data_IF_914721953607
#
_entry.id   IF_914721953607
#
_cell.length_a   1.000
_cell.length_b   1.000
_cell.length_c   1.000
_cell.angle_alpha   90.00
_cell.angle_beta   90.00
_cell.angle_gamma   90.00
#
_symmetry.space_group_name_H-M   'P 1'
#
loop_
_entity.id
_entity.type
_entity.pdbx_description
1 polymer ?
#
# COMPACT_ATOMS: atom_id res chain seq x y z
N UNK A 1 -16.15 -25.85 29.24
CA UNK A 1 -14.89 -25.63 28.47
C UNK A 1 -15.41 -26.63 27.01
N UNK A 2 -15.86 -25.80 26.15
CA UNK A 2 -16.35 -26.08 25.05
C UNK A 2 -15.10 -25.59 24.21
N UNK A 3 -14.25 -26.09 23.16
CA UNK A 3 -13.48 -25.74 22.46
C UNK A 3 -13.81 -25.49 21.12
N UNK A 4 -13.54 -24.21 20.54
CA UNK A 4 -14.49 -24.03 19.25
C UNK A 4 -13.15 -24.21 18.62
N UNK A 5 -13.61 -25.61 17.93
CA UNK A 5 -12.02 -25.89 16.75
C UNK A 5 -12.39 -25.13 15.33
N UNK A 6 -11.95 -23.43 15.28
CA UNK A 6 -12.20 -23.17 13.72
C UNK A 6 -11.31 -23.70 13.23
N UNK A 7 -11.85 -24.08 11.75
CA UNK A 7 -11.55 -25.10 10.97
C UNK A 7 -10.96 -23.21 9.73
N UNK A 8 -9.64 -23.21 9.40
CA UNK A 8 -8.80 -21.82 8.45
C UNK A 8 -9.57 -22.49 6.90
N UNK A 9 -9.98 -21.54 6.68
CA UNK A 9 -9.56 -21.63 5.03
C UNK A 9 -8.13 -21.97 4.81
N UNK A 10 -7.93 -22.71 3.91
CA UNK A 10 -6.63 -23.06 3.15
C UNK A 10 -6.78 -21.86 2.01
N UNK A 11 -6.03 -22.02 1.36
CA UNK A 11 -5.67 -21.05 0.16
C UNK A 11 -6.81 -21.78 -1.02
N UNK A 12 -6.61 -23.38 -0.33
CA UNK A 12 -6.77 -24.26 -1.79
C UNK A 12 -8.47 -23.83 -1.99
N UNK A 13 -9.40 -22.60 -0.79
CA UNK A 13 -11.14 -22.16 -0.97
C UNK A 13 -10.97 -21.40 -1.88
N UNK A 14 -9.88 -20.38 -2.72
CA UNK A 14 -9.97 -19.56 -3.82
C UNK A 14 -10.25 -20.38 -4.60
N UNK A 15 -10.03 -21.69 -4.76
CA UNK A 15 -9.63 -22.57 -6.26
C UNK A 15 -10.99 -23.23 -6.33
N UNK A 16 -11.94 -23.26 -5.44
CA UNK A 16 -13.35 -23.67 -5.55
C UNK A 16 -14.87 -23.27 -5.92
N UNK A 17 -14.51 -21.78 -6.05
CA UNK A 17 -15.76 -20.64 -6.96
C UNK A 17 -15.97 -21.42 -8.12
N UNK A 18 -16.56 -21.84 -8.63
CA UNK A 18 -17.05 -21.76 -10.47
C UNK A 18 -16.74 -21.08 -10.96
N UNK A 19 -15.84 -21.44 -12.19
CA UNK A 19 -15.02 -20.06 -13.41
C UNK A 19 -16.07 -19.30 -13.93
N UNK A 20 -16.50 -18.27 -13.07
CA UNK A 20 -16.62 -16.51 -13.44
C UNK A 20 -15.44 -16.04 -13.15
N UNK A 21 -14.91 -15.35 -13.57
CA UNK A 21 -13.65 -14.62 -13.36
C UNK A 21 -14.00 -13.21 -12.38
N UNK A 22 -14.50 -13.34 -11.21
CA UNK A 22 -14.79 -12.16 -10.45
C UNK A 22 -13.35 -11.87 -9.82
N UNK A 23 -13.01 -10.54 -9.99
CA UNK A 23 -11.90 -9.77 -9.44
C UNK A 23 -12.43 -9.35 -7.96
N UNK A 24 -11.54 -9.38 -6.76
CA UNK A 24 -11.76 -8.51 -6.03
C UNK A 24 -11.78 -6.74 -5.76
N UNK A 25 -12.20 -6.60 -5.22
CA UNK A 25 -11.93 -4.83 -4.60
C UNK A 25 -11.11 -4.28 -3.59
N UNK A 26 -10.22 -3.93 -4.38
CA UNK A 26 -8.81 -3.80 -2.95
C UNK A 26 -8.84 -1.93 -2.89
N UNK A 27 -8.79 -1.61 -1.60
CA UNK A 27 -9.29 -0.46 -1.11
C UNK A 27 -7.65 -0.42 -0.24
N UNK A 28 -6.82 0.99 -0.69
CA UNK A 28 -5.65 0.68 -0.21
C UNK A 28 -5.23 1.21 0.94
N UNK A 29 -6.69 2.07 1.61
CA UNK A 29 -6.67 2.63 2.60
C UNK A 29 -7.40 4.25 3.18
N UNK A 30 -7.07 4.62 4.13
CA UNK A 30 -7.62 5.68 4.63
C UNK A 30 -9.04 6.45 3.87
N UNK A 31 -9.73 7.01 4.81
CA UNK A 31 -11.15 8.16 4.38
C UNK A 31 -10.69 8.99 4.46
N UNK A 32 -12.08 9.82 3.58
CA UNK A 32 -12.21 11.25 3.94
C UNK A 32 -12.20 11.54 5.58
N UNK A 33 -11.23 12.87 5.79
CA UNK A 33 -11.58 12.92 7.12
C UNK A 33 -12.78 13.17 8.37
N UNK A 34 -13.69 13.71 7.59
CA UNK A 34 -15.05 13.52 8.26
C UNK A 34 -15.21 12.49 8.65
N UNK A 35 -14.76 11.02 8.35
CA UNK A 35 -15.02 9.79 8.25
C UNK A 35 -14.59 8.61 9.01
N UNK A 36 -13.39 9.39 9.77
CA UNK A 36 -11.89 8.52 10.30
C UNK A 36 -11.73 8.65 11.85
N UNK A 37 -13.28 9.52 12.20
CA UNK A 37 -13.55 9.43 14.05
C UNK A 37 -13.38 8.27 14.88
N UNK A 38 -13.85 7.03 14.09
CA UNK A 38 -14.58 6.08 14.79
C UNK A 38 -13.97 5.11 13.88
N UNK A 39 -13.81 3.76 14.07
CA UNK A 39 -13.26 2.34 13.61
C UNK A 39 -14.19 1.83 13.12
N UNK A 40 -15.37 1.44 14.44
CA UNK A 40 -16.28 0.74 13.97
C UNK A 40 -16.99 1.23 12.91
N UNK A 41 -17.25 2.63 12.74
CA UNK A 41 -17.77 3.38 11.84
C UNK A 41 -17.16 3.42 10.00
N UNK A 42 -15.28 3.05 10.59
CA UNK A 42 -14.93 3.29 8.96
C UNK A 42 -15.10 2.12 8.47
N UNK A 43 -14.83 0.75 9.23
CA UNK A 43 -15.12 -0.34 8.46
C UNK A 43 -16.41 -1.18 7.90
N UNK A 44 -17.33 -0.18 8.56
CA UNK A 44 -19.14 -0.45 8.38
C UNK A 44 -19.20 0.36 7.09
N UNK A 45 -18.32 1.38 6.80
CA UNK A 45 -18.35 2.36 5.73
C UNK A 45 -17.64 1.41 4.37
N UNK A 46 -16.54 0.38 4.56
CA UNK A 46 -16.32 -0.14 3.74
C UNK A 46 -17.20 -0.94 3.52
N UNK A 47 -17.90 -2.40 4.17
CA UNK A 47 -18.52 -3.06 4.44
C UNK A 47 -19.87 -2.84 3.33
N UNK A 48 -20.37 -1.58 3.69
CA UNK A 48 -21.79 -0.98 2.95
C UNK A 48 -21.91 -0.65 1.99
N UNK A 49 -20.36 -0.10 1.26
CA UNK A 49 -20.17 -0.03 -0.19
C UNK A 49 -19.38 -0.92 -0.80
N UNK A 50 -19.65 -1.92 -0.86
CA UNK A 50 -18.72 -3.06 -1.16
C UNK A 50 -19.95 -4.20 -1.02
N UNK A 51 -21.57 -4.06 -1.23
CA UNK A 51 -22.27 -5.19 -0.98
C UNK A 51 -22.12 -6.66 -2.19
N UNK A 52 -21.59 -7.73 -1.77
CA UNK A 52 -21.94 -8.72 -2.25
C UNK A 52 -20.28 -8.84 -3.29
N UNK A 53 -19.13 -7.82 -2.72
CA UNK A 53 -17.68 -7.94 -3.64
C UNK A 53 -17.20 -8.75 -2.51
N UNK A 54 -16.24 -9.22 -2.83
CA UNK A 54 -15.03 -9.52 -2.31
C UNK A 54 -13.92 -8.83 -1.71
N UNK A 55 -13.35 -8.24 -0.99
CA UNK A 55 -12.43 -7.91 -0.45
C UNK A 55 -11.22 -7.97 -0.06
N UNK A 56 -10.24 -7.63 -0.92
CA UNK A 56 -8.84 -8.38 -0.36
C UNK A 56 -8.50 -8.11 1.29
N UNK A 57 -8.68 -6.91 1.89
CA UNK A 57 -8.47 -6.59 3.21
C UNK A 57 -9.33 -4.76 3.47
N UNK A 58 -9.51 -5.26 4.83
CA UNK A 58 -10.41 -4.17 5.89
C UNK A 58 -9.41 -2.95 6.36
N UNK A 59 -8.97 -2.24 5.63
CA UNK A 59 -8.37 -1.17 6.23
C UNK A 59 -9.37 -0.34 7.16
N UNK A 60 -8.18 0.23 8.11
CA UNK A 60 -9.06 1.40 8.98
C UNK A 60 -7.76 2.10 9.62
N UNK A 61 -7.56 2.89 8.69
CA UNK A 61 -6.41 4.15 8.92
C UNK A 61 -7.16 5.09 9.36
N UNK A 62 -6.40 5.97 10.41
CA UNK A 62 -6.95 7.06 10.37
C UNK A 62 -6.45 8.37 10.37
N UNK A 63 -5.25 8.31 9.62
CA UNK A 63 -4.56 9.49 8.93
C UNK A 63 -4.77 9.11 7.43
N UNK A 64 -5.55 10.38 7.22
CA UNK A 64 -5.93 10.52 5.76
C UNK A 64 -4.74 11.35 5.02
N UNK A 65 -3.49 11.58 5.90
CA UNK A 65 -2.68 11.99 5.28
C UNK A 65 -1.35 11.37 5.12
N UNK A 66 -1.49 10.05 5.40
CA UNK A 66 -0.54 8.78 5.87
C UNK A 66 0.42 9.05 6.68
N UNK A 67 1.66 9.76 6.71
CA UNK A 67 2.78 9.11 7.67
C UNK A 67 3.15 11.34 7.91
N UNK A 68 1.91 11.71 7.48
CA UNK A 68 2.55 13.33 7.94
C UNK A 68 2.66 13.63 9.31
N UNK A 69 1.72 13.38 10.23
CA UNK A 69 1.61 13.79 11.73
C UNK A 69 2.42 12.44 11.94
N UNK A 70 2.95 11.99 12.25
CA UNK A 70 4.26 11.36 12.14
C UNK A 70 5.57 12.11 12.36
N UNK A 71 5.60 12.14 10.66
CA UNK A 71 7.02 13.64 9.91
C UNK A 71 6.80 14.78 11.27
N UNK A 72 5.81 15.47 11.60
CA UNK A 72 5.35 16.36 12.00
C UNK A 72 5.61 16.59 13.60
N UNK A 73 5.64 14.99 14.44
CA UNK A 73 5.96 14.74 15.46
C UNK A 73 7.47 14.61 15.60
N UNK A 74 8.20 14.04 14.76
CA UNK A 74 9.89 14.55 14.27
C UNK A 74 10.53 15.78 15.23
N UNK A 75 9.63 16.88 15.14
CA UNK A 75 10.33 17.98 15.90
C UNK A 75 10.50 17.64 17.57
N UNK A 76 10.06 16.42 17.75
CA UNK A 76 9.96 16.99 19.70
C UNK A 76 11.09 15.36 20.08
N UNK A 77 11.56 14.93 19.03
CA UNK A 77 12.70 13.96 19.32
C UNK A 77 14.02 14.93 19.31
N UNK A 78 14.74 14.60 20.66
CA UNK A 78 15.74 15.33 21.11
C UNK A 78 16.93 15.01 20.22
N UNK A 79 17.34 13.99 19.50
CA UNK A 79 18.56 13.65 18.29
C UNK A 79 18.09 14.27 17.26
N UNK A 80 17.32 14.71 17.20
CA UNK A 80 17.01 15.76 15.51
C UNK A 80 17.16 16.92 15.39
N UNK A 81 17.49 17.91 14.61
CA UNK A 81 17.53 19.06 14.75
C UNK A 81 16.64 19.78 13.47
N UNK A 82 15.88 20.55 13.06
CA UNK A 82 14.91 20.88 11.54
C UNK A 82 16.23 21.37 10.57
N UNK A 83 16.24 20.96 9.45
CA UNK A 83 17.30 21.40 8.59
C UNK A 83 16.40 21.97 7.33
N UNK A 84 14.85 21.87 7.55
CA UNK A 84 13.82 22.64 6.36
C UNK A 84 12.97 22.86 7.62
N UNK A 85 12.06 23.61 8.14
CA UNK A 85 10.38 24.01 8.19
C UNK A 85 9.72 23.68 7.36
N UNK A 86 8.37 23.12 7.34
CA UNK A 86 7.26 23.17 6.88
C UNK A 86 6.06 22.75 7.02
N UNK A 87 4.88 22.99 6.94
CA UNK A 87 3.94 22.51 7.30
C UNK A 87 2.99 20.99 6.63
N UNK A 88 3.65 20.98 5.54
CA UNK A 88 3.05 19.42 4.86
C UNK A 88 1.95 19.86 3.90
N UNK A 89 2.10 21.17 3.50
CA UNK A 89 0.96 21.30 2.54
C UNK A 89 0.68 20.75 1.10
N UNK A 90 2.44 20.40 0.83
CA UNK A 90 2.71 19.80 -0.48
C UNK A 90 4.19 19.40 -0.51
N UNK A 91 4.73 18.55 -1.18
CA UNK A 91 6.09 18.10 -1.14
C UNK A 91 7.22 18.84 -0.63
N UNK A 92 7.08 20.33 -1.43
CA UNK A 92 7.94 20.91 -1.22
C UNK A 92 8.30 21.56 0.27
N UNK A 93 6.79 21.45 0.89
CA UNK A 93 6.81 22.25 2.07
C UNK A 93 6.61 21.38 3.18
N UNK A 94 7.45 19.85 2.51
CA UNK A 94 7.55 19.05 3.94
C UNK A 94 8.84 19.43 4.96
N UNK A 95 8.51 19.22 5.96
CA UNK A 95 9.99 19.48 7.35
C UNK A 95 10.78 18.09 6.90
N UNK A 96 12.34 18.50 6.92
CA UNK A 96 13.27 17.51 6.51
C UNK A 96 14.21 17.78 8.10
N UNK A 97 14.91 16.92 8.58
CA UNK A 97 15.45 16.95 9.35
C UNK A 97 17.13 16.48 9.90
N UNK A 98 17.61 16.97 10.45
CA UNK A 98 18.95 15.62 10.67
C UNK A 98 19.83 15.46 11.80
N UNK A 99 20.46 14.52 12.09
CA UNK A 99 20.99 14.02 13.30
C UNK A 99 22.05 15.11 14.26
N UNK A 100 21.92 15.76 15.48
CA UNK A 100 22.25 16.17 16.41
C UNK A 100 23.73 15.91 16.26
N UNK A 101 24.82 16.20 16.27
CA UNK A 101 26.33 16.08 16.33
C UNK A 101 26.60 15.08 17.87
N UNK A 102 27.00 14.09 17.86
CA UNK A 102 27.10 13.11 19.09
C UNK A 102 25.91 12.39 19.33
N UNK A 103 24.69 12.65 18.41
CA UNK A 103 23.03 11.81 19.61
C UNK A 103 23.15 10.84 18.11
N UNK A 104 22.08 9.99 18.29
CA UNK A 104 21.82 8.24 17.60
C UNK A 104 20.36 8.64 17.81
N UNK A 105 19.89 8.15 16.93
CA UNK A 105 18.46 7.77 17.26
C UNK A 105 17.97 6.02 17.63
N UNK A 106 16.97 5.81 18.08
CA UNK A 106 16.74 4.40 18.33
C UNK A 106 15.30 4.30 18.08
N UNK A 107 14.97 2.62 18.11
CA UNK A 107 13.57 2.66 16.97
C UNK A 107 12.55 3.01 18.14
N UNK A 108 12.32 3.37 19.43
CA UNK A 108 11.11 3.39 20.31
C UNK A 108 11.10 5.23 19.90
N UNK A 109 12.51 5.83 19.43
CA UNK A 109 11.75 7.47 18.85
C UNK A 109 11.16 7.21 18.07
N UNK A 110 11.53 6.10 16.40
CA UNK A 110 10.79 6.44 15.47
C UNK A 110 9.36 5.27 15.59
N UNK A 111 9.10 5.09 16.78
CA UNK A 111 7.50 4.51 17.31
C UNK A 111 6.34 4.94 15.80
N UNK A 112 5.47 4.09 15.14
CA UNK A 112 4.78 4.90 14.67
C UNK A 112 3.53 3.98 15.35
N UNK A 113 2.94 4.05 16.14
CA UNK A 113 2.02 3.35 17.25
C UNK A 113 1.36 2.28 16.62
N UNK A 114 1.21 1.44 15.33
CA UNK A 114 0.39 0.84 14.61
C UNK A 114 0.38 -0.16 15.45
N UNK A 115 1.13 -0.88 16.28
CA UNK A 115 0.43 -1.74 17.27
C UNK A 115 -0.84 -1.66 17.91
N UNK A 116 -0.55 -0.10 19.20
CA UNK A 116 -1.28 0.48 19.65
C UNK A 116 -2.73 0.48 18.75
N UNK A 117 -2.74 1.07 17.39
CA UNK A 117 -3.86 1.58 16.43
C UNK A 117 -4.61 0.30 16.71
N UNK A 118 -4.02 -0.73 15.73
CA UNK A 118 -4.38 -2.31 15.80
C UNK A 118 -4.98 -2.56 16.58
N UNK A 119 -4.61 -2.32 17.51
CA UNK A 119 -5.30 -3.34 19.51
C UNK A 119 -6.76 -2.85 19.23
N UNK A 120 -6.59 -1.14 19.23
CA UNK A 120 -8.11 -0.57 19.32
C UNK A 120 -8.92 -1.16 18.32
N UNK A 121 -8.40 -0.95 17.00
CA UNK A 121 -9.11 -1.36 15.61
C UNK A 121 -9.83 -2.93 15.84
N UNK A 122 -8.95 -3.69 16.13
CA UNK A 122 -9.28 -5.16 16.63
C UNK A 122 -10.28 -5.14 17.71
N UNK A 123 -10.19 -4.33 18.90
CA UNK A 123 -11.06 -3.91 19.91
C UNK A 123 -12.92 -3.77 19.08
N UNK A 124 -12.81 -3.14 18.25
CA UNK A 124 -13.73 -2.26 17.54
C UNK A 124 -14.94 -3.51 16.53
N UNK A 125 -13.74 -4.07 15.79
CA UNK A 125 -13.97 -4.85 14.84
C UNK A 125 -14.72 -6.34 15.57
N UNK A 126 -14.03 -6.70 17.01
CA UNK A 126 -14.96 -7.84 17.51
C UNK A 126 -16.37 -7.11 17.75
N UNK A 127 -16.88 -6.34 17.18
CA UNK A 127 -18.28 -5.40 17.97
C UNK A 127 -19.38 -5.72 16.88
N UNK A 128 -18.70 -5.82 15.40
CA UNK A 128 -19.31 -5.79 14.12
C UNK A 128 -20.01 -7.22 14.15
N UNK A 129 -20.88 -7.13 13.65
CA UNK A 129 -21.91 -7.65 13.86
C UNK A 129 -21.98 -8.08 11.92
N UNK A 130 -21.91 -8.92 11.66
CA UNK A 130 -22.47 -9.45 10.34
C UNK A 130 -22.86 -10.59 9.55
N UNK A 131 -23.28 -11.02 8.72
CA UNK A 131 -23.57 -12.59 7.82
C UNK A 131 -21.95 -12.98 7.40
N UNK A 132 -21.20 -12.00 6.91
CA UNK A 132 -20.35 -12.14 6.20
C UNK A 132 -19.16 -12.61 6.82
N UNK A 133 -18.12 -13.07 6.53
CA UNK A 133 -16.80 -13.42 6.37
C UNK A 133 -16.12 -11.91 6.37
N UNK A 134 -15.47 -12.02 7.57
CA UNK A 134 -14.99 -10.61 6.93
C UNK A 134 -13.49 -10.74 6.61
N UNK A 135 -12.90 -9.96 5.93
CA UNK A 135 -11.77 -10.28 5.18
C UNK A 135 -10.38 -9.39 6.43
N UNK A 136 -9.45 -10.18 6.54
CA UNK A 136 -8.64 -9.69 7.33
C UNK A 136 -8.27 -8.40 7.41
N UNK A 137 -7.91 -7.37 9.18
CA UNK A 137 -7.72 -6.49 9.04
C UNK A 137 -6.57 -5.94 8.10
N UNK A 138 -6.67 -5.15 7.43
CA UNK A 138 -5.44 -4.21 6.88
C UNK A 138 -4.70 -3.07 7.23
N UNK A 139 -3.35 -3.90 7.37
CA UNK A 139 -2.62 -2.83 8.22
C UNK A 139 -1.71 -2.06 7.59
N UNK A 140 -1.54 -0.44 7.40
CA UNK A 140 -0.86 0.34 6.44
C UNK A 140 1.11 0.44 7.53
N UNK A 141 1.30 -0.34 6.74
CA UNK A 141 2.97 -0.12 6.89
C UNK A 141 3.79 0.34 5.88
N UNK A 142 4.15 1.63 6.39
CA UNK A 142 5.35 2.45 5.60
C UNK A 142 6.61 1.70 5.45
N UNK A 143 7.11 1.66 4.17
CA UNK A 143 8.46 1.32 4.16
C UNK A 143 9.31 2.29 4.98
N UNK A 144 10.66 1.42 5.35
CA UNK A 144 11.31 1.76 6.30
C UNK A 144 12.48 3.33 5.31
N UNK A 145 12.88 2.72 4.26
CA UNK A 145 13.40 3.68 3.31
C UNK A 145 12.65 5.00 3.15
N UNK A 146 11.54 5.36 2.75
CA UNK A 146 10.13 6.20 2.71
C UNK A 146 10.35 6.92 4.27
N UNK A 147 10.52 6.65 4.93
CA UNK A 147 10.58 6.92 6.69
C UNK A 147 11.99 7.79 6.49
N UNK A 148 12.67 7.22 6.11
CA UNK A 148 14.31 7.47 6.57
C UNK A 148 14.27 8.88 5.60
N UNK A 149 14.05 8.51 3.77
CA UNK A 149 14.08 9.43 2.94
C UNK A 149 13.05 10.71 3.33
N UNK A 150 12.24 10.92 3.59
CA UNK A 150 11.19 11.88 4.17
C UNK A 150 11.71 12.29 5.34
N UNK A 151 12.48 11.84 6.28
CA UNK A 151 13.08 12.29 7.28
C UNK A 151 14.19 13.13 6.88
N UNK A 152 15.02 12.77 6.31
CA UNK A 152 16.29 13.38 6.00
C UNK A 152 16.56 14.50 4.85
N UNK A 153 15.35 14.09 3.77
CA UNK A 153 15.35 14.58 2.42
C UNK A 153 16.57 14.33 1.80
N UNK A 154 17.50 13.08 1.97
CA UNK A 154 18.34 12.94 1.22
C UNK A 154 18.24 11.50 0.86
N UNK A 155 18.98 10.73 -0.27
CA UNK A 155 19.05 9.15 0.07
C UNK A 155 20.11 9.12 0.51
N UNK A 156 21.22 9.45 0.47
CA UNK A 156 22.63 9.13 1.42
C UNK A 156 21.94 9.15 2.73
N UNK A 157 21.64 9.96 3.28
CA UNK A 157 21.39 9.93 4.76
C UNK A 157 20.22 8.73 4.99
N UNK A 158 19.54 8.68 4.12
CA UNK A 158 18.13 7.90 4.49
C UNK A 158 18.79 6.48 4.17
N UNK A 159 19.64 5.99 3.59
CA UNK A 159 20.54 4.67 3.60
C UNK A 159 21.15 4.51 4.94
N UNK A 160 22.05 5.62 5.47
CA UNK A 160 22.79 5.75 6.52
C UNK A 160 22.12 5.62 7.72
N UNK A 161 20.51 5.88 7.77
CA UNK A 161 20.12 5.63 8.77
C UNK A 161 18.87 4.24 8.47
N UNK A 162 18.79 4.04 7.55
CA UNK A 162 18.01 2.60 7.22
C UNK A 162 17.78 1.50 8.32
N UNK A 163 18.78 1.13 9.17
CA UNK A 163 18.41 -0.31 9.92
C UNK A 163 17.64 0.27 11.16
N UNK A 164 17.71 1.60 11.88
CA UNK A 164 16.78 2.23 13.50
C UNK A 164 15.64 2.09 12.42
N UNK A 165 15.14 2.58 11.70
CA UNK A 165 14.00 2.94 10.98
C UNK A 165 13.48 1.61 10.15
N UNK A 166 14.06 0.50 9.68
CA UNK A 166 13.89 -0.60 9.64
C UNK A 166 13.39 -1.72 11.22
N UNK A 167 14.16 -1.13 12.42
CA UNK A 167 14.29 -1.80 13.55
C UNK A 167 12.57 -1.47 14.03
N UNK A 168 12.40 -0.14 14.02
CA UNK A 168 11.26 0.68 14.30
C UNK A 168 10.04 0.21 13.72
N UNK A 169 9.85 -0.44 12.36
CA UNK A 169 8.88 -0.82 11.70
C UNK A 169 8.51 -2.57 11.83
N UNK A 170 9.46 -3.09 12.39
CA UNK A 170 9.67 -4.31 11.98
C UNK A 170 9.01 -4.33 13.57
N UNK A 171 9.46 -3.59 14.98
CA UNK A 171 9.05 -3.89 16.20
C UNK A 171 7.11 -4.09 16.40
N UNK A 172 7.00 -2.66 15.80
CA UNK A 172 5.34 -2.43 14.93
C UNK A 172 4.67 -3.70 14.15
N UNK A 173 5.37 -4.11 13.31
CA UNK A 173 4.99 -5.71 12.66
C UNK A 173 5.02 -6.75 13.12
N UNK A 174 6.43 -7.09 14.58
CA UNK A 174 6.35 -8.17 15.04
C UNK A 174 5.13 -8.07 16.36
N UNK A 175 5.05 -7.18 17.10
CA UNK A 175 3.55 -6.99 17.69
C UNK A 175 2.36 -7.09 17.66
N UNK A 176 1.88 -6.79 16.50
CA UNK A 176 0.66 -6.79 15.48
C UNK A 176 0.43 -8.51 15.22
N UNK A 177 1.49 -8.72 14.65
CA UNK A 177 1.26 -10.07 14.43
C UNK A 177 1.20 -10.94 15.24
N UNK A 178 2.41 -11.10 16.62
CA UNK A 178 2.45 -11.82 17.88
C UNK A 178 0.63 -11.82 18.38
N UNK A 179 0.32 -10.89 18.02
CA UNK A 179 -1.10 -10.79 18.92
C UNK A 179 -2.06 -10.89 17.84
N UNK A 180 -2.44 -11.06 16.72
CA UNK A 180 -3.20 -11.01 15.96
C UNK A 180 -3.15 -11.94 14.57
N UNK A 181 -2.00 -12.29 14.74
CA UNK A 181 -1.56 -13.38 13.56
C UNK A 181 -2.33 -13.26 12.28
N UNK A 182 -3.25 -13.91 12.00
CA UNK A 182 -3.65 -14.08 10.16
C UNK A 182 -4.59 -13.26 10.59
N UNK A 183 -5.50 -12.89 11.49
CA UNK A 183 -6.38 -11.55 11.35
C UNK A 183 -5.57 -10.63 11.35
N UNK A 184 -4.92 -10.47 10.75
CA UNK A 184 -4.09 -9.28 9.78
C UNK A 184 -3.50 -9.48 8.83
N UNK A 185 -3.46 -8.10 7.42
CA UNK A 185 -2.92 -8.42 6.69
C UNK A 185 -1.99 -7.16 6.85
N UNK A 186 -0.59 -7.02 6.65
CA UNK A 186 0.33 -6.12 6.02
C UNK A 186 -0.12 -4.92 4.82
N UNK A 187 0.11 -4.24 4.36
CA UNK A 187 0.25 -3.06 3.33
C UNK A 187 1.68 -2.62 3.27
N UNK A 188 2.58 -2.83 2.86
CA UNK A 188 3.77 -2.42 2.66
C UNK A 188 3.76 -1.03 1.59
N UNK A 189 4.19 0.37 2.51
CA UNK A 189 3.49 1.35 1.35
C UNK A 189 5.10 1.59 1.03
N UNK A 190 5.25 1.95 -0.27
CA UNK A 190 6.65 2.16 -1.02
C UNK A 190 6.66 3.90 -2.09
N UNK A 191 6.13 4.39 -1.85
CA UNK A 191 6.17 5.92 -2.52
C UNK A 191 7.42 6.05 -2.91
N UNK A 192 8.82 6.34 -2.19
CA UNK A 192 10.08 6.32 -2.42
C UNK A 192 10.40 5.84 -3.25
N UNK A 193 10.05 4.19 -3.79
CA UNK A 193 11.01 3.35 -4.60
C UNK A 193 10.70 4.08 -5.99
N UNK A 194 9.64 4.20 -5.87
CA UNK A 194 9.54 4.65 -7.84
C UNK A 194 9.74 6.11 -7.75
N UNK A 195 9.89 7.46 -6.71
CA UNK A 195 10.12 8.31 -6.66
C UNK A 195 12.28 8.10 -6.70
N UNK A 196 12.23 7.63 -6.26
CA UNK A 196 14.24 7.15 -6.56
C UNK A 196 14.53 6.39 -7.72
N UNK A 197 13.34 6.31 -8.42
CA UNK A 197 14.18 5.60 -9.64
C UNK A 197 13.51 6.79 -10.80
N UNK A 198 12.50 7.73 -10.65
CA UNK A 198 12.70 8.79 -11.50
C UNK A 198 13.42 9.57 -11.53
N UNK A 199 13.83 9.97 -10.23
CA UNK A 199 15.25 10.80 -10.43
C UNK A 199 16.43 10.62 -10.28
N UNK A 200 16.94 8.84 -10.49
CA UNK A 200 17.90 8.24 -11.29
C UNK A 200 17.74 8.23 -12.35
N UNK A 201 19.24 8.91 -13.27
CA UNK A 201 19.74 8.84 -14.58
C UNK A 201 19.48 7.18 -14.91
N UNK A 202 18.61 6.71 -15.95
CA UNK A 202 18.51 5.83 -16.71
C UNK A 202 19.89 4.79 -16.56
N UNK A 203 20.82 4.79 -17.26
CA UNK A 203 22.27 4.58 -16.91
C UNK A 203 22.09 3.41 -15.71
N UNK A 204 22.05 4.13 -14.55
CA UNK A 204 21.86 3.89 -13.23
C UNK A 204 21.11 3.09 -13.15
N UNK A 205 19.55 2.82 -13.44
CA UNK A 205 18.16 1.75 -13.11
C UNK A 205 19.02 0.61 -12.61
N UNK A 206 19.47 -0.06 -13.72
CA UNK A 206 19.81 -1.73 -13.15
C UNK A 206 20.64 -1.47 -11.51
N UNK A 207 21.36 -0.77 -11.53
CA UNK A 207 22.43 -0.24 -9.78
C UNK A 207 21.01 -0.07 -9.23
N UNK A 208 19.99 1.06 -9.16
CA UNK A 208 19.15 1.45 -8.28
C UNK A 208 18.15 0.42 -8.04
N UNK A 209 17.44 -0.25 -8.93
CA UNK A 209 16.42 -1.32 -8.80
C UNK A 209 16.97 -2.45 -8.20
N UNK A 210 18.38 -2.98 -8.10
CA UNK A 210 18.40 -3.84 -7.38
C UNK A 210 18.24 -3.61 -6.05
N UNK A 211 19.42 -1.98 -5.68
CA UNK A 211 18.93 -1.72 -3.98
C UNK A 211 17.85 -1.58 -3.83
N UNK A 212 17.04 -1.17 -4.28
CA UNK A 212 15.97 -0.66 -4.27
C UNK A 212 15.15 -2.17 -3.61
N UNK A 213 14.67 -2.85 -4.34
CA UNK A 213 14.11 -4.55 -4.37
C UNK A 213 15.22 -5.40 -3.08
N UNK A 214 16.55 -5.18 -2.80
CA UNK A 214 16.97 -5.41 -1.47
C UNK A 214 16.95 -5.27 -0.31
N UNK A 215 16.48 -3.80 -0.52
CA UNK A 215 15.33 -3.12 1.00
C UNK A 215 14.51 -3.68 1.13
N UNK A 216 13.54 -3.75 0.01
CA UNK A 216 12.17 -3.96 0.37
C UNK A 216 12.28 -5.50 0.62
N UNK A 217 12.87 -6.56 -0.06
CA UNK A 217 13.29 -8.00 0.58
C UNK A 217 13.36 -7.99 1.45
N UNK A 218 13.89 -7.13 2.43
CA UNK A 218 14.91 -7.33 3.70
C UNK A 218 13.66 -7.41 4.95
N UNK A 219 12.70 -6.20 4.47
CA UNK A 219 11.38 -6.11 5.00
C UNK A 219 11.03 -7.24 5.63
N UNK A 220 10.73 -8.18 3.76
CA UNK A 220 9.80 -9.45 4.24
C UNK A 220 10.84 -10.33 4.89
N UNK A 221 11.78 -10.46 5.26
CA UNK A 221 13.21 -11.39 5.31
C UNK A 221 13.20 -11.59 6.91
N UNK A 222 12.79 -10.27 7.64
CA UNK A 222 13.27 -10.09 8.69
C UNK A 222 11.62 -9.72 9.65
N UNK A 223 10.68 -9.65 9.05
CA UNK A 223 9.37 -9.84 9.84
C UNK A 223 8.82 -11.37 9.83
N UNK A 224 7.87 -11.55 10.18
CA UNK A 224 7.49 -12.89 10.93
C UNK A 224 7.17 -13.56 9.72
N UNK A 225 7.58 -14.78 9.61
CA UNK A 225 7.74 -15.71 8.26
C UNK A 225 6.38 -16.00 7.73
N UNK A 226 5.03 -16.18 8.72
CA UNK A 226 3.51 -16.46 8.38
C UNK A 226 3.17 -15.08 8.14
N UNK A 227 3.36 -14.41 8.07
CA UNK A 227 2.71 -12.96 7.85
C UNK A 227 1.87 -12.76 6.26
N UNK A 228 0.75 -12.53 6.25
CA UNK A 228 0.67 -12.08 4.66
C UNK A 228 0.65 -10.35 4.96
N UNK A 229 1.06 -10.10 3.48
CA UNK A 229 1.78 -9.22 2.84
C UNK A 229 0.75 -8.87 1.42
N UNK A 230 1.46 -7.58 1.12
CA UNK A 230 0.39 -6.53 0.29
C UNK A 230 1.56 -5.99 -0.27
N UNK A 231 2.15 -5.44 -1.08
CA UNK A 231 2.88 -4.74 -1.70
C UNK A 231 1.89 -2.87 -2.24
N UNK A 232 2.12 -1.61 -1.66
CA UNK A 232 1.20 -0.85 -2.55
C UNK A 232 2.64 -0.19 -2.96
N UNK A 233 2.59 -0.09 -4.65
CA UNK A 233 3.34 1.30 -4.94
C UNK A 233 2.62 2.35 -5.36
N UNK A 234 3.10 3.53 -5.08
CA UNK A 234 2.76 4.68 -5.41
C UNK A 234 3.64 5.85 -5.48
N UNK A 235 3.12 6.80 -6.28
CA UNK A 235 3.12 7.75 -6.87
C UNK A 235 3.43 9.11 -5.55
N UNK A 236 2.51 8.95 -5.13
CA UNK A 236 2.29 9.86 -3.69
C UNK A 236 0.91 10.58 -4.07
N UNK A 237 0.84 10.64 -3.30
CA UNK A 237 -0.83 11.68 -3.34
C UNK A 237 -1.08 12.96 -2.40
N UNK A 238 0.00 13.65 -1.84
CA UNK A 238 -0.62 14.43 -1.00
C UNK A 238 -0.74 16.01 -1.89
N UNK A 239 -1.99 16.22 -1.33
CA UNK A 239 -2.92 17.20 -1.96
C UNK A 239 -3.44 16.96 -3.74
N UNK A 240 -3.72 15.72 -3.70
CA UNK A 240 -4.26 15.14 -5.02
C UNK A 240 -3.15 14.85 -5.54
N UNK A 241 -1.53 15.23 -5.69
CA UNK A 241 -0.86 15.49 -6.64
C UNK A 241 0.75 14.68 -6.45
N UNK A 242 0.95 14.00 -7.50
CA UNK A 242 2.04 12.89 -7.47
C UNK A 242 3.16 13.47 -6.96
N UNK A 243 3.95 12.69 -6.55
CA UNK A 243 5.39 13.42 -6.30
C UNK A 243 6.04 13.42 -7.88
N UNK A 244 5.87 12.44 -9.00
CA UNK A 244 6.54 12.55 -10.16
C UNK A 244 5.63 12.50 -11.07
N UNK A 245 5.99 12.47 -12.26
CA UNK A 245 4.86 12.43 -13.62
C UNK A 245 4.51 10.98 -13.97
N UNK A 246 3.53 10.24 -14.18
CA UNK A 246 3.04 8.73 -14.47
C UNK A 246 3.39 8.77 -16.05
N UNK A 247 4.78 8.24 -16.72
CA UNK A 247 4.82 8.40 -18.01
C UNK A 247 4.41 6.75 -18.56
N UNK A 248 4.83 5.93 -17.88
CA UNK A 248 4.84 4.16 -18.24
C UNK A 248 4.97 3.34 -16.60
N UNK A 249 4.29 2.41 -17.33
CA UNK A 249 4.96 0.97 -15.62
C UNK A 249 6.34 0.71 -15.89
N UNK A 250 7.18 0.82 -17.15
CA UNK A 250 8.32 0.05 -16.90
C UNK A 250 9.32 0.66 -15.51
N UNK A 251 8.75 1.25 -14.82
CA UNK A 251 9.99 1.46 -13.19
C UNK A 251 9.37 0.33 -12.50
N UNK A 252 7.98 0.60 -12.28
CA UNK A 252 7.26 -0.65 -11.88
C UNK A 252 7.76 -2.37 -11.76
N UNK A 253 7.43 -2.58 -12.77
CA UNK A 253 7.30 -3.95 -13.55
C UNK A 253 9.19 -4.20 -13.00
N UNK A 254 10.19 -3.06 -13.62
CA UNK A 254 11.35 -3.59 -13.47
C UNK A 254 11.97 -3.50 -12.12
N UNK A 255 11.40 -2.72 -10.87
CA UNK A 255 11.35 -3.48 -9.94
C UNK A 255 10.85 -4.34 -9.10
N UNK A 256 9.35 -4.57 -9.52
CA UNK A 256 8.52 -5.92 -8.88
C UNK A 256 9.28 -7.59 -8.92
N UNK A 257 9.98 -7.19 -10.37
CA UNK A 257 10.51 -8.28 -11.32
C UNK A 257 11.86 -8.14 -10.57
N UNK A 258 12.83 -7.50 -10.00
CA UNK A 258 13.91 -7.61 -9.14
C UNK A 258 13.68 -7.80 -7.43
N UNK A 259 12.73 -7.10 -7.51
CA UNK A 259 11.64 -7.93 -6.07
C UNK A 259 11.95 -9.39 -5.82
N UNK A 260 10.97 -9.75 -6.77
CA UNK A 260 10.75 -11.11 -7.12
C UNK A 260 11.79 -12.01 -6.87
N UNK A 261 12.70 -11.84 -8.05
CA UNK A 261 13.98 -12.32 -7.66
C UNK A 261 14.59 -12.47 -6.45
N UNK A 262 14.55 -11.38 -5.53
CA UNK A 262 15.28 -11.22 -4.71
C UNK A 262 14.75 -12.47 -3.20
N UNK A 263 13.10 -12.05 -3.06
CA UNK A 263 12.30 -12.99 -2.42
C UNK A 263 12.85 -14.55 -2.97
N UNK A 264 12.19 -14.59 -3.81
CA UNK A 264 12.98 -16.28 -4.43
C UNK A 264 14.09 -17.00 -3.43
N UNK A 265 14.92 -15.83 -3.99
CA UNK A 265 16.37 -16.31 -3.36
C UNK A 265 16.73 -16.68 -1.26
N UNK A 266 15.73 -15.82 -1.44
CA UNK A 266 15.16 -15.83 0.35
C UNK A 266 13.94 -17.25 0.45
N UNK A 267 13.42 -17.43 -0.69
CA UNK A 267 12.52 -18.55 -0.51
C UNK A 267 10.79 -18.11 0.51
N UNK A 268 10.62 -16.48 -0.02
CA UNK A 268 10.18 -15.68 0.32
C UNK A 268 8.98 -16.06 -0.56
N UNK A 269 7.52 -16.36 -0.50
CA UNK A 269 6.13 -15.87 -1.58
C UNK A 269 6.45 -14.47 -1.72
N UNK A 270 6.26 -13.84 -3.52
CA UNK A 270 6.00 -12.74 -3.73
C UNK A 270 4.41 -12.08 -2.72
N UNK A 271 4.67 -11.04 -2.35
CA UNK A 271 2.71 -10.62 -2.37
C UNK A 271 2.43 -10.18 -3.43
N UNK A 272 0.84 -10.15 -3.13
CA UNK A 272 -0.12 -9.28 -4.42
C UNK A 272 0.49 -7.82 -4.14
N UNK A 273 0.66 -7.24 -5.68
CA UNK A 273 0.90 -6.17 -5.53
C UNK A 273 -0.09 -4.97 -6.11
N UNK A 274 -0.32 -4.04 -5.76
CA UNK A 274 -1.17 -2.59 -6.07
C UNK A 274 -0.01 -1.71 -7.07
N UNK A 275 -0.60 -2.02 -8.27
CA UNK A 275 0.19 -1.40 -9.11
C UNK A 275 -0.45 0.17 -9.49
N UNK A 276 -0.61 1.23 -9.15
CA UNK A 276 -1.54 2.86 -9.67
C UNK A 276 -0.86 2.62 -11.28
N UNK A 277 -1.81 2.91 -11.54
CA UNK A 277 -2.26 3.17 -13.12
C UNK A 277 -3.07 4.69 -13.88
N UNK A 278 -2.94 5.26 -12.60
CA UNK A 278 -3.64 6.94 -12.48
C UNK A 278 -2.65 7.44 -11.59
N UNK A 279 -2.97 8.97 -11.79
CA UNK A 279 -3.31 9.77 -10.08
C UNK A 279 -3.96 10.22 -9.53
N UNK A 280 -4.11 10.64 -8.53
CA UNK A 280 -5.53 11.28 -7.59
C UNK A 280 -6.21 12.25 -8.94
N UNK A 281 -5.56 12.96 -9.73
CA UNK A 281 -5.66 13.88 -10.41
C UNK A 281 -6.23 13.64 -12.00
N UNK A 282 -5.78 12.56 -12.49
CA UNK A 282 -5.36 12.38 -13.58
C UNK A 282 -6.13 10.96 -14.32
N UNK A 283 -6.99 11.05 -15.28
CA UNK A 283 -7.61 9.59 -15.65
C UNK A 283 -6.83 8.56 -15.94
N UNK A 284 -6.89 7.53 -15.91
CA UNK A 284 -6.05 6.56 -16.78
C UNK A 284 -5.71 6.49 -17.78
N UNK A 285 -4.81 6.62 -18.05
CA UNK A 285 -4.51 6.40 -19.49
C UNK A 285 -5.25 5.34 -20.55
N UNK A 286 -5.46 5.42 -21.88
CA UNK A 286 -5.84 4.83 -22.84
C UNK A 286 -5.21 4.84 -24.05
N UNK A 287 -3.82 4.88 -23.55
CA UNK A 287 -2.71 4.14 -24.60
C UNK A 287 -2.22 2.93 -24.57
N UNK A 288 -2.27 2.20 -25.42
CA UNK A 288 -1.57 1.03 -25.36
C UNK A 288 -0.64 0.75 -24.82
N UNK A 289 0.61 1.56 -25.08
CA UNK A 289 1.91 1.91 -25.13
C UNK A 289 2.09 2.25 -23.42
N UNK A 290 1.22 2.81 -22.58
CA UNK A 290 1.41 2.68 -21.17
C UNK A 290 1.35 1.52 -20.32
N UNK A 291 0.87 0.53 -20.77
CA UNK A 291 0.77 -0.65 -20.08
C UNK A 291 1.62 -1.70 -20.70
N UNK A 292 1.85 -1.70 -22.01
CA UNK A 292 3.11 -2.45 -22.85
C UNK A 292 4.46 -3.08 -21.67
N UNK A 293 4.47 -2.55 -20.83
CA UNK A 293 5.40 -3.17 -20.11
C UNK A 293 4.91 -4.18 -19.46
N UNK A 294 3.86 -4.23 -18.83
CA UNK A 294 3.15 -5.30 -18.04
C UNK A 294 3.30 -6.66 -18.66
N UNK A 295 3.46 -6.71 -20.00
CA UNK A 295 3.81 -8.30 -20.14
C UNK A 295 5.28 -8.98 -20.04
N UNK A 296 6.03 -7.85 -19.58
CA UNK A 296 7.31 -7.65 -18.69
C UNK A 296 6.99 -8.80 -17.71
N UNK A 297 6.46 -8.08 -16.75
CA UNK A 297 6.03 -8.50 -15.39
C UNK A 297 5.72 -10.51 -15.17
N UNK A 298 6.69 -10.82 -14.18
CA UNK A 298 6.72 -12.46 -13.81
C UNK A 298 4.96 -12.47 -13.73
N UNK A 299 4.86 -13.43 -14.39
CA UNK A 299 3.48 -14.35 -14.39
C UNK A 299 3.04 -14.81 -12.93
N UNK A 300 3.71 -15.12 -11.92
CA UNK A 300 3.62 -15.16 -10.79
C UNK A 300 3.30 -14.30 -9.52
N UNK A 301 3.75 -12.95 -10.17
CA UNK A 301 3.22 -11.87 -9.63
C UNK A 301 1.62 -11.25 -10.13
N UNK A 302 0.99 -11.31 -8.74
CA UNK A 302 -0.31 -10.72 -8.33
C UNK A 302 -0.68 -10.00 -8.79
N UNK A 303 -1.70 -8.97 -9.51
CA UNK A 303 -1.61 -7.48 -9.67
C UNK A 303 -3.16 -7.15 -9.13
N UNK A 304 -2.91 -6.22 -8.50
CA UNK A 304 -3.89 -4.82 -7.78
C UNK A 304 -4.33 -4.07 -8.56
N UNK A 305 -4.90 -4.09 -9.69
CA UNK A 305 -4.95 -3.04 -10.61
C UNK A 305 -5.38 -1.53 -9.95
N UNK A 306 -4.41 -0.52 -9.63
CA UNK A 306 -4.78 1.23 -9.43
C UNK A 306 -5.23 1.93 -10.66
N UNK A 307 -6.57 1.73 -10.77
CA UNK A 307 -7.07 2.14 -11.87
C UNK A 307 -8.03 2.83 -11.86
N UNK A 308 -8.90 2.66 -10.72
CA UNK A 308 -10.45 3.15 -10.42
C UNK A 308 -10.45 4.51 -10.28
N UNK A 309 -11.08 5.71 -11.29
CA UNK A 309 -11.34 6.84 -11.14
C UNK A 309 -13.00 6.73 -11.67
N UNK A 310 -13.33 7.44 -10.32
CA UNK A 310 -14.74 7.95 -10.29
C UNK A 310 -15.16 8.89 -11.32
N UNK A 311 -14.30 9.79 -12.01
CA UNK A 311 -14.68 11.12 -12.26
C UNK A 311 -14.48 10.83 -14.16
N UNK A 312 -13.85 9.43 -14.32
CA UNK A 312 -13.44 9.43 -15.82
C UNK A 312 -13.78 7.10 -15.59
N UNK A 313 -14.95 7.17 -15.65
CA UNK A 313 -15.61 5.50 -15.42
C UNK A 313 -15.07 4.90 -16.52
N UNK A 314 -15.10 5.58 -18.01
CA UNK A 314 -14.88 4.71 -19.36
C UNK A 314 -13.61 4.92 -19.31
N UNK A 315 -13.17 5.32 -18.83
CA UNK A 315 -11.45 5.36 -19.05
C UNK A 315 -10.73 4.43 -18.21
N UNK A 316 -11.17 4.20 -17.02
CA UNK A 316 -11.13 3.15 -16.01
C UNK A 316 -11.30 1.87 -16.65
N UNK A 317 -12.37 1.86 -17.18
CA UNK A 317 -12.96 0.80 -17.94
C UNK A 317 -12.05 -0.02 -19.38
N UNK A 318 -11.57 1.00 -19.87
CA UNK A 318 -10.18 0.67 -21.01
C UNK A 318 -9.08 0.90 -20.24
N UNK A 319 -8.90 1.09 -19.24
CA UNK A 319 -7.51 0.93 -18.77
C UNK A 319 -7.40 -0.32 -18.02
N UNK A 320 -8.71 -0.89 -17.75
CA UNK A 320 -8.55 -2.37 -17.01
C UNK A 320 -8.37 -3.49 -18.22
N UNK A 321 -9.15 -3.36 -19.32
CA UNK A 321 -8.75 -4.55 -20.86
C UNK A 321 -7.26 -4.18 -21.00
N UNK A 322 -6.93 -2.81 -21.19
CA UNK A 322 -5.32 -2.87 -21.62
C UNK A 322 -4.69 -3.44 -20.56
N UNK A 323 -4.91 -3.56 -19.58
CA UNK A 323 -4.10 -3.91 -18.31
C UNK A 323 -4.13 -5.36 -18.69
N UNK A 324 -4.94 -6.26 -18.50
CA UNK A 324 -5.33 -7.61 -18.47
C UNK A 324 -4.84 -8.02 -20.20
N UNK A 325 -5.04 -7.43 -20.73
CA UNK A 325 -4.81 -7.41 -22.30
C UNK A 325 -2.85 -7.66 -22.33
N UNK A 326 -2.44 -6.93 -21.78
CA UNK A 326 -0.95 -6.87 -21.49
C UNK A 326 -0.38 -7.93 -20.20
N UNK A 327 -1.49 -7.82 -19.68
CA UNK A 327 -0.52 -9.18 -18.45
C UNK A 327 -1.27 -10.56 -19.18
N UNK A 328 -1.82 -10.85 -20.25
CA UNK A 328 -1.90 -11.71 -20.81
C UNK A 328 -3.11 -12.68 -19.55
N UNK A 329 -3.80 -12.64 -18.46
CA UNK A 329 -4.27 -12.69 -17.21
C UNK A 329 -5.62 -11.66 -16.81
N UNK A 330 -6.08 -12.03 -16.30
CA UNK A 330 -7.26 -11.38 -14.65
C UNK A 330 -6.31 -10.52 -14.01
N UNK A 331 -6.42 -9.53 -13.79
CA UNK A 331 -6.02 -8.66 -12.22
C UNK A 331 -6.79 -9.13 -11.23
N UNK A 332 -5.81 -9.61 -9.84
CA UNK A 332 -6.39 -10.07 -8.64
C UNK A 332 -7.80 -9.40 -7.94
N UNK A 333 -7.30 -8.02 -8.42
CA UNK A 333 -8.21 -6.84 -7.65
C UNK A 333 -8.22 -5.86 -8.66
N UNK A 334 -9.21 -5.21 -8.43
CA UNK A 334 -9.31 -3.42 -8.38
C UNK A 334 -9.10 -2.61 -7.92
N UNK A 335 -8.52 -1.13 -7.77
CA UNK A 335 -8.23 -0.22 -6.63
C UNK A 335 -8.47 0.95 -7.41
N UNK A 336 -8.61 2.09 -6.38
CA UNK A 336 -8.45 2.73 -6.58
C UNK A 336 -6.74 3.71 -6.67
N UNK A 337 -5.94 4.58 -7.41
CA UNK A 337 -4.74 4.87 -7.59
C UNK A 337 -4.06 5.11 -5.91
N UNK A 338 -4.36 5.53 -5.13
CA UNK A 338 -3.97 5.63 -3.89
C UNK A 338 -5.63 5.39 -2.82
N UNK A 339 -5.39 5.88 -1.52
CA UNK A 339 -6.24 5.86 -0.26
C UNK A 339 -7.52 6.94 -0.53
N UNK A 340 -9.01 6.86 -0.26
CA UNK A 340 -9.61 7.81 -0.23
C UNK A 340 -9.75 9.16 0.68
N UNK A 341 -8.41 9.11 1.33
CA UNK A 341 -8.29 10.23 2.43
C UNK A 341 -8.50 11.63 2.10
N UNK A 342 -8.23 11.75 0.48
CA UNK A 342 -8.35 13.17 0.07
C UNK A 342 -9.64 13.05 -0.85
N UNK A 343 -10.51 12.27 -0.73
CA UNK A 343 -11.55 12.63 -1.84
C UNK A 343 -12.50 13.03 -0.55
N UNK A 344 -13.61 13.84 -1.58
CA UNK A 344 -14.88 14.42 -0.90
C UNK A 344 -16.00 12.63 -0.67
N UNK A 345 -16.39 13.11 0.61
CA UNK A 345 -17.22 11.79 1.11
C UNK A 345 -18.09 11.03 -0.46
N UNK A 346 -19.16 12.21 -1.05
CA UNK A 346 -19.76 11.33 -1.99
C UNK A 346 -18.37 10.94 -3.11
N UNK A 347 -17.60 11.21 -3.58
CA UNK A 347 -16.18 10.55 -4.39
C UNK A 347 -15.60 9.59 -4.29
N UNK A 348 -15.47 9.19 -2.59
CA UNK A 348 -15.25 7.77 -2.39
C UNK A 348 -16.33 7.39 -2.49
N UNK A 349 -17.25 7.37 -1.92
CA UNK A 349 -18.71 6.55 -2.63
C UNK A 349 -18.81 6.14 -4.03
N UNK A 350 -18.47 7.44 -5.07
CA UNK A 350 -18.59 6.80 -6.25
C UNK A 350 -17.43 6.08 -6.75
N UNK A 351 -16.37 6.03 -6.50
CA UNK A 351 -14.83 5.13 -6.23
C UNK A 351 -15.50 3.85 -5.65
N UNK A 352 -16.19 3.54 -4.95
CA UNK A 352 -16.22 2.13 -4.36
C UNK A 352 -17.29 1.69 -4.66
N UNK A 353 -18.23 2.17 -5.62
CA UNK A 353 -19.43 1.99 -6.48
C UNK A 353 -18.72 1.37 -7.81
N UNK A 354 -17.60 2.34 -8.76
CA UNK A 354 -17.07 1.75 -9.33
C UNK A 354 -15.84 0.77 -9.35
N UNK A 355 -15.87 0.70 -8.33
CA UNK A 355 -14.56 -0.21 -8.44
C UNK A 355 -15.40 -1.99 -7.97
N UNK A 356 -16.31 -1.76 -7.47
CA UNK A 356 -17.69 -2.97 -7.54
C UNK A 356 -18.19 -3.37 -9.08
N UNK A 357 -18.33 -2.45 -9.81
CA UNK A 357 -19.39 -2.43 -11.09
C UNK A 357 -17.84 -3.06 -11.68
N UNK A 358 -16.49 -2.56 -11.60
CA UNK A 358 -15.16 -3.54 -12.51
C UNK A 358 -14.84 -4.49 -12.06
N UNK A 359 -15.28 -4.92 -10.93
CA UNK A 359 -15.27 -6.25 -10.33
C UNK A 359 -15.49 -7.32 -10.76
N UNK A 360 -17.24 -7.29 -10.65
CA UNK A 360 -17.94 -7.88 -11.62
C UNK A 360 -18.05 -8.18 -13.08
N UNK A 361 -17.48 -7.50 -13.69
CA UNK A 361 -17.53 -7.22 -15.19
C UNK A 361 -16.46 -8.93 -15.53
N UNK A 362 -17.13 -9.54 -16.22
CA UNK A 362 -16.15 -10.61 -16.90
C UNK A 362 -14.96 -9.84 -17.62
N UNK A 363 -14.15 -10.60 -18.36
CA UNK A 363 -12.84 -10.12 -19.01
C UNK A 363 -13.76 -10.34 -20.52
N UNK A 364 -13.72 -9.22 -21.42
CA UNK A 364 -14.76 -9.32 -22.94
C UNK A 364 -13.59 -9.92 -23.23
N UNK A 365 -13.92 -11.14 -23.91
CA UNK A 365 -13.19 -11.90 -24.59
C UNK A 365 -12.77 -10.69 -26.00
#
# INVERSE_FOLDING_TARGET
MSTLVFSHPSNDQLDAASSEDVRAVHFVGSLPATLTGDHHQMMRWFLDHTPDTTLTGLPCDQDPRWIIDWLDGLAAIDALEPVRTGHSADYNDMPTYRLKHGRWLESDDLSLGRATHTDAVMAARAQLHDDRDFPPHQVSIPNPYDLALFTFGSPGAAVTHLPVFRQAVLDDVHTIHRQHGNHVVFQLETPAVLATLDRTPRPLWPAAVRALAKQVARVFADGPRDATWRIHLCYGDLGHQPLFPLTDLVPAVQFLNALHEQLNRLRIPMPAVHIPMCTGTDAPPTDPRFYRALRHLRRDIDVIAGLVDETHPTESRTALALAETELDRPVLAVAAACGHGRRLVPDAVANAALACELAHRTAVC
#
